data_IF_105667812667
#
_entry.id   IF_105667812667
#
_cell.length_a   1.000
_cell.length_b   1.000
_cell.length_c   1.000
_cell.angle_alpha   90.00
_cell.angle_beta   90.00
_cell.angle_gamma   90.00
#
_symmetry.space_group_name_H-M   'P 1'
#
loop_
_entity.id
_entity.type
_entity.pdbx_description
1 polymer ?
#
# COMPACT_ATOMS: atom_id res chain seq x y z
N UNK A 1 -15.37 6.77 0.78
CA UNK A 1 -14.69 6.88 1.85
C UNK A 1 -14.34 5.45 2.19
N UNK A 2 -12.98 6.06 2.27
CA UNK A 2 -12.50 4.18 2.65
C UNK A 2 -12.83 4.35 4.05
N UNK A 3 -13.75 3.56 4.72
CA UNK A 3 -14.21 2.58 5.41
C UNK A 3 -13.30 2.58 6.84
N UNK A 4 -13.38 3.80 8.21
CA UNK A 4 -12.83 3.60 8.81
C UNK A 4 -12.32 2.53 10.01
N UNK A 5 -13.52 1.82 9.64
CA UNK A 5 -13.58 0.13 10.55
C UNK A 5 -13.23 -0.93 9.63
N UNK A 6 -12.99 -1.16 8.17
CA UNK A 6 -12.33 -1.95 7.33
C UNK A 6 -10.77 -2.06 8.25
N UNK A 7 -10.86 -3.53 8.14
CA UNK A 7 -9.44 -4.11 8.32
C UNK A 7 -8.02 -3.92 7.70
N UNK A 8 -6.71 -2.94 8.28
CA UNK A 8 -6.35 -2.53 7.17
C UNK A 8 -5.05 -3.71 6.18
N UNK A 9 -5.44 -5.45 6.95
CA UNK A 9 -5.44 -5.90 6.12
C UNK A 9 -6.59 -7.32 5.90
N UNK A 10 -6.06 -7.70 4.70
CA UNK A 10 -7.29 -8.32 4.46
C UNK A 10 -6.54 -10.26 4.74
N UNK A 11 -7.71 -10.63 6.29
CA UNK A 11 -7.25 -12.18 6.61
C UNK A 11 -7.03 -12.82 5.31
N UNK A 12 -8.11 -13.18 4.53
CA UNK A 12 -8.45 -13.99 3.13
C UNK A 12 -7.26 -13.90 2.04
N UNK A 13 -6.60 -12.97 1.78
CA UNK A 13 -5.45 -12.12 1.11
C UNK A 13 -4.08 -12.95 2.10
N UNK A 14 -3.97 -12.66 3.14
CA UNK A 14 -3.36 -13.07 4.27
C UNK A 14 -2.94 -15.04 4.29
N UNK A 15 -4.30 -15.44 4.28
CA UNK A 15 -4.36 -16.84 4.09
C UNK A 15 -4.16 -17.73 3.05
N UNK A 16 -5.02 -17.06 1.73
CA UNK A 16 -4.61 -17.68 0.13
C UNK A 16 -2.70 -17.40 0.24
N UNK A 17 -2.10 -16.23 1.31
CA UNK A 17 -0.51 -16.34 0.53
C UNK A 17 0.05 -17.45 0.99
N UNK A 18 -0.14 -17.68 2.73
CA UNK A 18 0.17 -18.99 3.29
C UNK A 18 0.06 -19.87 2.68
N UNK A 19 -1.67 -19.92 2.00
CA UNK A 19 -1.52 -21.32 1.06
C UNK A 19 -0.58 -21.40 -0.50
N UNK A 20 -0.34 -20.25 -0.64
CA UNK A 20 0.38 -20.52 -2.01
C UNK A 20 1.69 -20.28 -2.04
N UNK A 21 2.33 -20.27 -0.40
CA UNK A 21 3.53 -20.67 -0.43
C UNK A 21 3.74 -21.73 0.50
N UNK A 22 2.86 -22.58 0.58
CA UNK A 22 3.26 -23.94 1.52
C UNK A 22 2.98 -23.45 2.96
N UNK A 23 2.34 -22.85 3.43
CA UNK A 23 2.51 -22.50 4.83
C UNK A 23 3.51 -22.20 5.18
N UNK A 24 4.73 -21.42 4.50
CA UNK A 24 6.23 -21.17 4.82
C UNK A 24 5.70 -19.68 5.84
N UNK A 25 5.60 -19.26 6.81
CA UNK A 25 5.48 -18.39 7.79
C UNK A 25 6.61 -17.48 7.50
N UNK A 26 8.02 -18.16 7.29
CA UNK A 26 9.37 -17.16 6.78
C UNK A 26 9.27 -16.58 5.49
N UNK A 27 8.77 -17.38 4.59
CA UNK A 27 8.83 -16.51 3.33
C UNK A 27 7.91 -15.47 3.35
N UNK A 28 5.97 -15.27 3.90
CA UNK A 28 5.46 -14.19 4.15
C UNK A 28 5.51 -13.33 4.80
N UNK A 29 6.82 -13.59 5.35
CA UNK A 29 7.42 -12.34 6.72
C UNK A 29 8.67 -12.08 5.85
N UNK A 30 9.23 -12.56 4.76
CA UNK A 30 10.21 -12.18 4.14
C UNK A 30 9.77 -10.81 2.92
N UNK A 31 8.55 -11.50 2.79
CA UNK A 31 7.83 -11.10 1.41
C UNK A 31 6.98 -9.20 1.86
N UNK A 32 6.63 -9.41 2.91
CA UNK A 32 6.10 -8.66 4.19
C UNK A 32 7.10 -7.43 4.43
N UNK A 33 8.48 -7.88 4.94
CA UNK A 33 9.46 -6.68 5.09
C UNK A 33 9.93 -6.15 3.87
N UNK A 34 10.42 -6.72 2.32
CA UNK A 34 10.43 -6.34 1.03
C UNK A 34 9.68 -5.54 1.10
N UNK A 35 8.84 -5.74 1.30
CA UNK A 35 6.90 -4.44 1.01
C UNK A 35 7.12 -3.31 2.19
N UNK A 36 7.51 -3.94 3.50
CA UNK A 36 7.65 -2.45 4.48
C UNK A 36 9.20 -1.68 4.43
N UNK A 37 9.92 -2.25 3.37
CA UNK A 37 11.17 -1.50 3.18
C UNK A 37 10.91 -1.01 1.44
N UNK A 38 10.20 -1.07 0.53
CA UNK A 38 9.85 -0.64 -0.60
C UNK A 38 9.11 0.26 -0.74
N UNK A 39 7.46 0.51 0.27
CA UNK A 39 6.31 1.10 0.32
C UNK A 39 7.00 3.01 0.43
N UNK A 40 7.96 3.02 1.51
CA UNK A 40 8.17 4.42 1.91
C UNK A 40 8.97 4.84 0.67
N UNK A 41 9.62 4.05 0.01
CA UNK A 41 10.53 4.96 -1.50
C UNK A 41 9.19 4.88 -2.48
N UNK A 42 8.26 4.43 -2.62
CA UNK A 42 7.52 4.70 -3.76
C UNK A 42 6.11 6.31 -2.91
N UNK A 43 5.86 5.94 -1.83
CA UNK A 43 5.21 6.88 -0.77
C UNK A 43 6.05 8.43 -1.16
N UNK A 44 7.04 8.82 -1.22
CA UNK A 44 8.10 9.31 -1.14
C UNK A 44 8.29 9.99 -2.49
N UNK A 45 8.67 8.99 -3.53
CA UNK A 45 7.75 9.40 -5.03
C UNK A 45 6.28 9.93 -5.23
N UNK A 46 5.50 9.50 -4.92
CA UNK A 46 3.75 10.12 -4.60
C UNK A 46 4.16 11.70 -4.53
N UNK A 47 4.88 11.95 -2.70
CA UNK A 47 4.44 13.36 -2.74
C UNK A 47 5.41 14.32 -3.88
N UNK A 48 7.00 13.91 -4.00
CA UNK A 48 7.23 14.12 -5.15
C UNK A 48 6.81 14.90 -6.59
N UNK A 49 6.23 13.55 -6.49
CA UNK A 49 4.96 13.78 -8.07
C UNK A 49 3.89 14.81 -7.73
N UNK A 50 3.08 14.71 -6.71
CA UNK A 50 2.29 15.80 -6.40
C UNK A 50 2.97 16.91 -6.06
N UNK A 51 3.97 17.28 -5.23
CA UNK A 51 4.69 18.52 -5.07
C UNK A 51 5.09 18.86 -6.17
N UNK A 52 5.72 18.13 -7.47
CA UNK A 52 6.16 18.70 -8.56
C UNK A 52 4.86 19.05 -9.51
N UNK A 53 3.85 18.59 -9.24
CA UNK A 53 2.64 19.18 -9.98
C UNK A 53 2.73 17.82 -11.12
N UNK A 54 3.38 16.92 -10.88
CA UNK A 54 3.66 15.93 -12.82
C UNK A 54 3.25 14.81 -12.73
N UNK A 55 2.00 14.60 -13.22
CA UNK A 55 1.18 13.32 -13.45
C UNK A 55 1.60 12.35 -13.74
N UNK A 56 2.82 12.34 -15.07
CA UNK A 56 3.17 10.94 -15.06
C UNK A 56 4.28 10.38 -14.27
N UNK A 57 5.18 10.98 -13.18
CA UNK A 57 5.65 10.76 -12.22
C UNK A 57 5.05 9.64 -10.98
N UNK A 58 3.42 10.76 -11.15
CA UNK A 58 2.57 10.02 -10.03
C UNK A 58 2.56 8.51 -10.51
N UNK A 59 1.96 8.22 -11.97
CA UNK A 59 1.48 7.12 -11.84
C UNK A 59 2.24 6.00 -11.67
N UNK A 60 3.83 5.60 -11.73
CA UNK A 60 4.74 4.29 -11.54
C UNK A 60 4.43 4.47 -10.10
N UNK A 61 4.74 5.15 -9.02
CA UNK A 61 4.94 4.69 -8.02
C UNK A 61 4.07 4.64 -7.21
N UNK A 62 2.27 4.92 -7.54
CA UNK A 62 0.95 4.76 -7.60
C UNK A 62 0.99 3.35 -8.03
N UNK A 63 0.99 2.80 -8.87
CA UNK A 63 1.09 1.70 -9.48
C UNK A 63 2.24 0.71 -8.67
N UNK A 64 3.03 0.79 -8.75
CA UNK A 64 3.57 0.04 -7.84
C UNK A 64 2.76 -0.19 -6.73
N UNK A 65 2.88 0.55 -5.61
CA UNK A 65 2.09 0.29 -3.96
C UNK A 65 0.89 -0.17 -4.32
N UNK A 66 0.01 0.25 -4.89
CA UNK A 66 -1.11 -0.44 -5.22
C UNK A 66 -0.51 -2.09 -5.72
N UNK A 67 0.49 -2.55 -6.35
CA UNK A 67 0.06 -4.05 -6.62
C UNK A 67 0.42 -4.44 -5.65
N UNK A 68 1.90 -3.91 -5.22
CA UNK A 68 2.32 -4.70 -3.49
C UNK A 68 1.53 -4.77 -2.30
N UNK A 69 0.84 -3.42 -2.59
CA UNK A 69 -0.20 -3.63 -1.56
C UNK A 69 -1.31 -4.43 -1.45
N UNK A 70 -1.91 -5.17 -3.04
CA UNK A 70 -2.63 -5.83 -3.62
C UNK A 70 -2.67 -7.16 -3.21
N UNK A 71 -1.22 -7.48 -3.28
CA UNK A 71 -0.29 -8.92 -3.13
C UNK A 71 -0.65 -9.44 -1.32
N UNK A 72 -0.13 -8.53 -0.71
CA UNK A 72 0.18 -8.17 0.83
C UNK A 72 -1.12 -8.32 1.80
N UNK A 73 -2.41 -8.32 0.81
CA UNK A 73 -3.89 -7.89 1.68
C UNK A 73 -4.16 -6.77 1.90
N UNK A 74 -3.35 -5.07 1.39
CA UNK A 74 -3.47 -4.01 2.32
C UNK A 74 -4.96 -3.70 1.54
N UNK A 75 -5.70 -4.30 1.31
CA UNK A 75 -7.00 -3.80 -0.13
C UNK A 75 -7.07 -2.09 0.56
N UNK A 76 -7.23 -1.59 1.36
CA UNK A 76 -7.32 -0.20 1.47
C UNK A 76 -6.32 0.66 0.76
N UNK A 77 -4.98 0.80 1.11
CA UNK A 77 -4.20 1.01 0.95
C UNK A 77 -3.69 1.09 -1.07
N UNK A 78 -4.03 -0.09 -1.49
CA UNK A 78 -4.48 -0.71 -3.00
C UNK A 78 -5.39 0.39 -3.68
N UNK A 79 -7.06 0.73 -3.11
CA UNK A 79 -7.37 0.97 -3.57
C UNK A 79 -7.33 3.02 -3.50
N UNK A 80 -6.51 3.44 -2.30
CA UNK A 80 -6.15 4.55 -2.31
C UNK A 80 -5.19 4.80 -3.28
N UNK A 81 -4.68 3.71 -3.54
CA UNK A 81 -3.17 4.72 -4.46
C UNK A 81 -3.71 3.56 -5.59
N UNK A 82 -4.81 3.28 -6.27
CA UNK A 82 -5.49 3.18 -7.41
C UNK A 82 -6.07 4.84 -7.51
N UNK A 83 -6.43 5.17 -6.62
CA UNK A 83 -6.92 6.36 -7.01
C UNK A 83 -6.19 8.08 -7.65
N UNK A 84 -4.81 8.02 -7.13
CA UNK A 84 -3.80 8.60 -7.39
C UNK A 84 -3.42 8.19 -8.51
N UNK A 85 -3.06 7.06 -9.12
CA UNK A 85 -2.77 6.41 -10.44
C UNK A 85 -3.27 7.29 -11.67
N UNK A 86 -4.85 7.01 -10.95
CA UNK A 86 -6.18 7.57 -11.95
C UNK A 86 -5.93 9.27 -12.60
N UNK A 87 -6.08 9.69 -11.10
CA UNK A 87 -5.67 11.20 -11.10
C UNK A 87 -4.46 11.56 -11.72
N UNK A 88 -3.09 10.72 -11.70
CA UNK A 88 -2.25 10.87 -12.68
C UNK A 88 -2.50 10.82 -14.13
N UNK A 89 -3.05 9.73 -14.55
CA UNK A 89 -3.45 9.28 -15.59
C UNK A 89 -4.21 10.47 -16.57
N UNK A 90 -5.32 10.51 -15.63
CA UNK A 90 -6.22 11.81 -16.28
C UNK A 90 -5.87 13.48 -16.16
N UNK A 91 -4.49 13.51 -15.52
CA UNK A 91 -4.15 14.87 -15.78
C UNK A 91 -4.62 15.67 -14.70
N UNK A 92 -5.61 15.39 -13.96
CA UNK A 92 -6.07 15.86 -12.63
C UNK A 92 -5.60 16.29 -11.37
N UNK A 93 -3.92 16.46 -11.14
CA UNK A 93 -3.89 16.87 -10.26
C UNK A 93 -4.52 18.21 -9.83
N UNK A 94 -5.78 18.27 -9.31
CA UNK A 94 -6.16 19.38 -8.22
C UNK A 94 -5.85 18.99 -6.85
N UNK A 95 -6.70 20.08 -6.33
CA UNK A 95 -6.06 19.63 -4.68
C UNK A 95 -6.47 18.78 -3.73
N UNK A 96 -7.50 17.83 -4.27
CA UNK A 96 -7.87 16.58 -3.99
C UNK A 96 -6.88 15.44 -4.20
N UNK A 97 -5.99 15.72 -4.97
CA UNK A 97 -4.69 14.51 -4.86
C UNK A 97 -3.58 14.45 -3.87
N UNK A 98 -3.29 15.98 -3.39
CA UNK A 98 -2.07 15.66 -1.72
C UNK A 98 -3.30 15.21 -1.21
N UNK A 99 -4.67 14.96 -0.80
CA UNK A 99 -4.99 15.06 0.20
C UNK A 99 -5.46 13.09 0.38
N UNK A 100 -5.47 12.92 -0.94
CA UNK A 100 -5.34 11.65 -1.60
C UNK A 100 -3.80 10.97 -0.93
N UNK A 101 -2.95 11.46 -1.43
CA UNK A 101 -1.30 11.59 -1.10
C UNK A 101 -1.68 10.95 0.70
N UNK A 102 -1.88 12.57 1.40
CA UNK A 102 -1.88 12.14 2.70
C UNK A 102 -2.84 11.09 3.49
N UNK A 103 -4.09 10.87 2.67
CA UNK A 103 -4.59 9.64 3.31
C UNK A 103 -4.28 8.06 2.66
N UNK A 104 -3.14 8.42 1.99
CA UNK A 104 -2.68 6.96 1.47
C UNK A 104 -0.80 6.49 2.67
N UNK A 105 -0.66 7.79 2.99
CA UNK A 105 0.28 7.86 4.23
C UNK A 105 -0.23 7.14 5.77
N UNK A 106 -1.34 7.82 5.47
CA UNK A 106 -1.99 7.17 7.49
C UNK A 106 -2.92 5.91 7.13
N UNK A 107 -3.03 5.20 5.89
CA UNK A 107 -3.55 3.88 5.70
C UNK A 107 -2.03 3.27 5.47
N UNK A 108 -1.05 3.34 5.09
CA UNK A 108 0.20 3.11 5.45
C UNK A 108 0.61 2.81 6.72
N UNK A 109 0.32 3.86 7.34
CA UNK A 109 1.03 3.78 8.85
C UNK A 109 -0.24 2.69 9.31
N UNK A 110 -1.22 2.73 9.17
CA UNK A 110 -2.38 1.51 9.62
C UNK A 110 -1.43 -0.18 9.16
N UNK A 111 -1.16 -0.14 8.18
CA UNK A 111 -0.62 -1.45 7.00
C UNK A 111 0.33 -1.73 8.04
N UNK A 112 1.08 -0.71 8.00
CA UNK A 112 2.60 -1.06 8.63
C UNK A 112 2.05 -1.79 10.28
N UNK A 113 1.44 -0.80 11.02
CA UNK A 113 1.32 -1.82 12.47
C UNK A 113 0.55 -3.00 12.60
N UNK A 114 -0.66 -2.89 11.59
CA UNK A 114 -0.81 -4.15 11.26
C UNK A 114 -0.02 -5.59 10.73
N UNK A 115 0.82 -5.34 10.03
CA UNK A 115 2.11 -6.11 10.11
C UNK A 115 3.35 -6.41 11.05
N UNK A 116 3.34 -5.72 11.65
CA UNK A 116 4.24 -5.22 12.80
C UNK A 116 3.41 -6.43 14.32
N UNK A 117 2.20 -5.88 14.61
CA UNK A 117 1.72 -6.69 15.08
C UNK A 117 1.79 -8.35 14.89
N UNK A 118 1.39 -8.35 13.13
CA UNK A 118 1.16 -9.61 12.91
C UNK A 118 2.11 -10.63 13.01
N UNK A 119 3.85 -9.89 12.51
CA UNK A 119 4.94 -10.46 12.37
C UNK A 119 5.37 -10.91 14.15
N UNK A 120 4.47 -9.83 15.20
CA UNK A 120 4.84 -10.24 16.71
C UNK A 120 4.09 -11.30 17.67
N UNK A 121 3.40 -11.88 16.38
CA UNK A 121 2.27 -13.13 16.64
C UNK A 121 2.54 -13.89 16.48
N UNK A 122 3.19 -14.43 15.08
CA UNK A 122 3.95 -15.65 14.22
C UNK A 122 5.34 -15.71 15.32
N UNK A 123 5.15 -17.30 15.72
CA UNK A 123 6.18 -17.48 16.93
C UNK A 123 7.32 -18.09 15.81
N UNK A 124 8.75 -18.16 16.24
CA UNK A 124 9.85 -18.17 15.32
C UNK A 124 9.66 -19.74 14.84
#
# INVERSE_FOLDING_TARGET
MPDADAPALDEAVLNELKETTGDDPAFVRDLIETYLADAPVQLEGIEEAVAANDAEALIRPAHTLKSSSATVGAMQLAEASRALEMAGRTGALDAGVRAQADAVQVEWNRVKAAFQAWMGEQPE
#
